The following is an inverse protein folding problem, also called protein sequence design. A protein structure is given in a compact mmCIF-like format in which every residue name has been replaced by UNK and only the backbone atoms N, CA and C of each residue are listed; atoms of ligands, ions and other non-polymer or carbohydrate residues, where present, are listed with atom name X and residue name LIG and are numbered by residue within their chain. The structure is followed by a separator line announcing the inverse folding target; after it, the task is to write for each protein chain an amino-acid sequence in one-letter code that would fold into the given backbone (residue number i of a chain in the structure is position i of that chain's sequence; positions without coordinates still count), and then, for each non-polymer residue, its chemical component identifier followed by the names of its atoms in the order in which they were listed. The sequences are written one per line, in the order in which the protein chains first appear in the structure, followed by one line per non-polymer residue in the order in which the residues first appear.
data_IF_061364736331
#
_entry.id   IF_061364736331
#
_cell.length_a   1.000
_cell.length_b   1.000
_cell.length_c   1.000
_cell.angle_alpha   90.00
_cell.angle_beta   90.00
_cell.angle_gamma   90.00
#
_symmetry.space_group_name_H-M   'P 1'
#
loop_
_entity.id
_entity.type
_entity.pdbx_description
1 polymer ?
#
# COMPACT_ATOMS: atom_id res chain seq x y z
N UNK A 1 19.89 -2.66 13.56
CA UNK A 1 18.91 -3.80 13.96
C UNK A 1 17.70 -2.68 14.31
N UNK A 2 16.98 -2.45 12.92
CA UNK A 2 15.49 -1.95 13.35
C UNK A 2 14.66 -2.78 13.38
N UNK A 3 14.18 -2.64 14.70
CA UNK A 3 12.96 -3.89 15.14
C UNK A 3 12.12 -2.74 15.40
N UNK A 4 11.43 -2.60 14.18
CA UNK A 4 10.53 -2.01 13.66
C UNK A 4 8.89 -2.84 13.79
N UNK A 5 8.02 -2.38 14.01
CA UNK A 5 6.72 -3.19 14.38
C UNK A 5 6.27 -3.18 12.47
N UNK A 6 6.12 -4.37 12.31
CA UNK A 6 5.03 -4.41 10.96
C UNK A 6 3.80 -3.78 11.10
N UNK A 7 3.36 -2.52 10.38
CA UNK A 7 2.34 -2.03 10.60
C UNK A 7 0.89 -2.76 9.42
N UNK A 8 1.36 -3.30 8.94
CA UNK A 8 0.30 -3.93 7.86
C UNK A 8 1.60 -4.87 6.83
N UNK A 9 0.53 -6.19 6.19
CA UNK A 9 1.16 -7.06 5.42
C UNK A 9 0.60 -7.35 3.75
N UNK A 10 0.80 -7.41 2.46
CA UNK A 10 -0.18 -8.26 1.46
C UNK A 10 0.62 -9.08 0.83
N UNK A 11 -0.02 -9.21 0.04
CA UNK A 11 0.57 -10.58 -1.19
C UNK A 11 0.77 -9.48 -2.42
N UNK A 12 1.74 -9.62 -3.56
CA UNK A 12 2.16 -9.59 -4.64
C UNK A 12 1.74 -10.30 -5.29
N UNK A 13 0.99 -11.01 -5.94
CA UNK A 13 0.68 -12.32 -6.34
C UNK A 13 1.20 -12.59 -7.85
N UNK A 14 1.35 -11.51 -8.61
CA UNK A 14 2.18 -11.44 -10.28
C UNK A 14 3.98 -11.94 -9.73
N UNK A 15 4.16 -10.62 -8.97
CA UNK A 15 5.58 -11.00 -8.40
C UNK A 15 5.74 -12.07 -7.77
N UNK A 16 5.06 -12.53 -7.13
CA UNK A 16 5.19 -13.74 -5.64
C UNK A 16 5.99 -13.29 -4.70
N UNK A 17 5.99 -12.13 -4.44
CA UNK A 17 6.70 -11.97 -3.04
C UNK A 17 5.51 -11.60 -2.03
N UNK A 18 5.53 -11.08 -0.93
CA UNK A 18 4.87 -10.78 0.18
C UNK A 18 5.55 -9.46 0.63
N UNK A 19 4.62 -8.44 0.59
CA UNK A 19 5.11 -6.88 0.88
C UNK A 19 4.61 -6.80 2.40
N UNK A 20 5.11 -5.97 3.25
CA UNK A 20 4.96 -5.18 4.92
C UNK A 20 5.39 -4.27 4.66
N UNK A 21 4.42 -3.12 5.50
CA UNK A 21 5.07 -1.83 5.81
C UNK A 21 5.47 -1.49 7.12
N UNK A 22 6.37 -0.95 7.66
CA UNK A 22 6.88 -0.56 8.80
C UNK A 22 6.26 1.04 9.62
N UNK A 23 6.87 1.64 10.53
CA UNK A 23 6.80 2.54 10.56
C UNK A 23 7.06 3.77 8.99
N UNK A 24 8.47 3.80 8.58
CA UNK A 24 8.94 4.02 7.79
C UNK A 24 9.87 3.25 6.60
N UNK A 25 9.45 2.30 6.56
CA UNK A 25 10.01 1.74 5.41
C UNK A 25 8.66 0.24 4.75
N UNK A 26 9.17 0.24 3.44
CA UNK A 26 8.02 -0.96 3.07
C UNK A 26 9.44 -2.50 2.63
N UNK A 27 8.82 -2.94 3.49
CA UNK A 27 9.56 -4.45 3.15
C UNK A 27 8.83 -5.52 2.19
N UNK A 28 10.12 -6.10 1.10
CA UNK A 28 9.16 -7.34 0.44
C UNK A 28 10.45 -7.93 0.06
N UNK A 29 9.36 -9.53 0.31
CA UNK A 29 10.45 -11.03 0.21
C UNK A 29 10.20 -12.01 -0.67
N UNK A 30 10.54 -11.94 -1.21
CA UNK A 30 10.64 -13.23 -2.47
C UNK A 30 10.47 -14.68 -1.67
N UNK A 31 9.05 -15.15 -1.29
CA UNK A 31 8.72 -16.07 -0.75
C UNK A 31 9.20 -17.66 -0.72
N UNK A 32 9.30 -17.38 -2.39
CA UNK A 32 9.74 -18.84 -2.98
C UNK A 32 11.54 -19.38 -2.71
N UNK A 33 12.21 -18.20 -2.15
CA UNK A 33 13.80 -18.44 -2.44
C UNK A 33 14.13 -18.90 -0.29
N UNK A 34 14.87 -20.31 -0.53
CA UNK A 34 15.10 -20.41 0.56
C UNK A 34 16.07 -20.23 1.07
N UNK A 35 16.34 -18.94 0.75
CA UNK A 35 17.70 -17.92 1.25
C UNK A 35 16.86 -17.23 2.07
N UNK A 36 17.26 -17.49 3.52
CA UNK A 36 16.49 -16.68 4.54
C UNK A 36 16.90 -14.86 4.42
N UNK A 37 17.25 -14.31 3.68
CA UNK A 37 17.75 -13.20 3.89
C UNK A 37 16.91 -12.51 2.05
N UNK A 38 16.04 -13.13 1.42
CA UNK A 38 16.00 -12.65 0.24
C UNK A 38 15.27 -11.69 -0.22
N UNK A 39 15.46 -10.59 -0.16
CA UNK A 39 13.92 -9.39 -0.16
C UNK A 39 14.78 -7.93 -0.30
N UNK A 40 13.97 -7.11 -0.77
CA UNK A 40 13.74 -5.32 -0.91
C UNK A 40 13.43 -4.93 0.42
N UNK A 41 14.24 -3.82 0.41
CA UNK A 41 13.99 -2.75 1.39
C UNK A 41 13.43 -1.38 0.93
N UNK A 42 12.39 -0.69 0.76
CA UNK A 42 12.18 0.70 0.54
C UNK A 42 12.23 1.59 1.53
N UNK A 43 13.26 2.22 1.69
CA UNK A 43 13.58 3.45 2.63
C UNK A 43 13.87 5.11 2.12
N UNK A 44 14.02 5.85 2.73
CA UNK A 44 12.67 6.14 3.77
C UNK A 44 11.74 6.69 3.36
N UNK A 45 10.03 5.81 3.85
CA UNK A 45 9.09 6.81 3.77
C UNK A 45 9.61 7.91 4.51
N UNK A 46 8.76 9.07 3.91
CA UNK A 46 8.33 10.12 4.33
C UNK A 46 7.76 10.32 5.82
N UNK A 47 6.81 9.63 6.07
CA UNK A 47 5.26 9.35 7.37
C UNK A 47 5.36 8.13 7.41
N UNK A 48 5.09 7.83 8.91
CA UNK A 48 4.53 6.27 9.25
C UNK A 48 3.51 5.73 9.01
N UNK A 49 3.77 4.35 8.15
CA UNK A 49 2.97 3.81 7.19
C UNK A 49 2.41 3.06 8.09
N UNK A 50 1.10 2.91 8.30
CA UNK A 50 -0.26 2.11 8.98
C UNK A 50 -0.84 1.23 8.39
N UNK A 51 -0.79 1.03 7.15
CA UNK A 51 -1.42 -0.41 6.39
C UNK A 51 -1.23 -0.20 4.95
N UNK A 52 -1.48 -1.73 4.13
CA UNK A 52 -1.42 -1.83 2.93
C UNK A 52 -1.94 -2.67 2.95
N UNK A 53 -2.25 -2.64 0.97
CA UNK A 53 -3.11 -3.49 0.38
C UNK A 53 -2.99 -3.61 -1.06
N UNK A 54 -2.70 -4.73 -1.72
CA UNK A 54 -2.65 -4.94 -2.71
C UNK A 54 -3.55 -4.73 -3.95
N UNK A 55 -2.98 -3.74 -5.25
CA UNK A 55 -3.78 -3.34 -6.03
C UNK A 55 -4.40 -4.77 -7.41
N UNK A 56 -5.28 -5.40 -7.12
CA UNK A 56 -5.59 -6.78 -7.89
C UNK A 56 -5.99 -6.29 -9.02
N UNK A 57 -5.46 -6.18 -10.47
CA UNK A 57 -5.79 -5.74 -11.49
C UNK A 57 -6.14 -6.82 -12.53
N UNK A 58 -6.58 -7.42 -14.16
CA UNK A 58 -6.22 -8.38 -14.42
C UNK A 58 -5.40 -8.54 -15.41
N UNK A 59 -4.89 -7.67 -15.51
CA UNK A 59 -4.10 -6.89 -16.82
C UNK A 59 -2.53 -8.45 -17.10
N UNK A 60 -2.38 -9.13 -16.42
CA UNK A 60 -1.30 -10.43 -16.43
C UNK A 60 0.06 -9.80 -16.76
N UNK A 61 0.29 -8.73 -16.20
CA UNK A 61 1.76 -8.06 -16.50
C UNK A 61 2.31 -8.34 -15.22
N UNK A 62 3.59 -8.28 -15.05
CA UNK A 62 4.75 -8.67 -14.44
C UNK A 62 4.84 -7.54 -13.26
N UNK A 63 4.08 -7.26 -13.14
CA UNK A 63 4.05 -5.80 -12.29
C UNK A 63 3.01 -6.19 -10.82
N UNK A 64 2.79 -5.43 -9.93
CA UNK A 64 1.70 -5.63 -8.87
C UNK A 64 1.86 -4.04 -8.23
N UNK A 65 0.92 -3.36 -8.34
CA UNK A 65 0.72 -2.18 -7.19
C UNK A 65 0.15 -2.78 -6.22
N UNK A 66 0.53 -1.84 -5.41
CA UNK A 66 0.11 -1.50 -3.75
C UNK A 66 -0.06 -0.13 -3.18
N UNK A 67 -1.03 -0.14 -2.16
CA UNK A 67 -1.91 1.03 -1.78
C UNK A 67 -1.67 1.48 -0.19
N UNK A 68 -1.16 2.27 0.51
CA UNK A 68 -0.90 1.98 1.78
C UNK A 68 -1.21 3.57 1.97
N UNK A 69 -1.54 3.43 3.70
CA UNK A 69 -1.61 4.58 4.04
C UNK A 69 -1.22 5.05 5.19
N UNK A 70 -1.03 6.05 5.51
CA UNK A 70 0.20 6.56 6.69
C UNK A 70 -0.54 7.53 7.66
N UNK A 71 0.02 8.01 8.50
CA UNK A 71 -0.09 8.87 10.23
C UNK A 71 -0.06 10.63 10.08
N UNK A 72 -0.70 10.84 8.70
CA UNK A 72 -0.52 12.46 7.91
C UNK A 72 -1.63 12.19 7.10
N UNK A 73 -2.86 11.39 6.59
CA UNK A 73 -3.81 11.40 5.85
C UNK A 73 -3.50 11.24 4.70
N UNK A 74 -2.17 10.73 3.91
CA UNK A 74 -1.92 10.51 2.98
C UNK A 74 -2.25 8.80 2.48
N UNK A 75 -2.82 8.85 1.38
CA UNK A 75 -2.70 7.52 0.48
C UNK A 75 -1.75 7.65 -0.58
N UNK A 76 -0.79 6.49 -0.62
CA UNK A 76 0.11 6.33 -1.61
C UNK A 76 -0.47 4.78 -2.80
N UNK A 77 0.18 5.24 -3.93
CA UNK A 77 -0.02 4.15 -4.90
C UNK A 77 1.95 4.43 -5.17
N UNK A 78 2.16 2.52 -5.09
CA UNK A 78 3.15 2.66 -5.66
C UNK A 78 3.32 0.95 -6.76
N UNK A 79 3.37 1.04 -7.51
CA UNK A 79 4.16 0.18 -8.82
C UNK A 79 5.14 -0.62 -8.85
N UNK A 80 5.39 -1.82 -9.07
CA UNK A 80 6.35 -2.49 -8.71
C UNK A 80 6.68 -3.60 -10.11
N UNK A 81 7.75 -3.55 -10.69
CA UNK A 81 7.82 -4.34 -11.47
C UNK A 81 8.72 -4.97 -11.87
N UNK A 82 9.40 -6.38 -12.31
CA UNK A 82 10.19 -7.47 -12.84
C UNK A 82 11.49 -6.30 -12.47
N UNK A 83 11.42 -5.30 -13.25
CA UNK A 83 12.98 -4.67 -13.57
C UNK A 83 13.49 -3.52 -12.31
N UNK A 84 12.63 -3.50 -11.85
CA UNK A 84 13.24 -2.62 -10.20
C UNK A 84 13.52 -3.47 -9.72
N UNK A 85 13.11 -4.77 -9.66
CA UNK A 85 14.44 -5.81 -8.96
C UNK A 85 15.25 -6.95 -9.66
N UNK A 86 15.31 -6.45 -10.54
CA UNK A 86 16.86 -6.45 -11.98
C UNK A 86 17.41 -5.58 -12.15
N UNK A 87 17.48 -4.75 -12.15
CA UNK A 87 18.63 -3.52 -12.50
C UNK A 87 19.29 -3.39 -11.48
N UNK A 88 18.56 -3.66 -9.83
CA UNK A 88 19.37 -3.28 -9.10
C UNK A 88 19.95 -4.22 -7.81
N UNK A 89 20.41 -5.80 -8.95
CA UNK A 89 20.88 -6.70 -8.55
C UNK A 89 22.89 -6.58 -8.89
N UNK A 90 22.59 -5.78 -10.25
CA UNK A 90 23.93 -5.93 -10.81
C UNK A 90 24.93 -4.72 -9.81
N UNK A 91 24.38 -3.88 -8.59
CA UNK A 91 25.48 -3.34 -8.19
C UNK A 91 25.41 -3.47 -6.42
N UNK A 92 24.68 -4.82 -6.07
CA UNK A 92 24.92 -5.32 -5.06
C UNK A 92 25.82 -6.35 -4.63
N UNK A 93 26.88 -6.37 -3.62
CA UNK A 93 28.00 -7.06 -3.34
C UNK A 93 27.36 -8.29 -3.02
N UNK A 94 27.60 -9.50 -2.77
CA UNK A 94 27.45 -10.86 -1.84
C UNK A 94 27.19 -10.77 -0.74
N UNK A 95 26.42 -9.73 -0.21
CA UNK A 95 26.15 -10.37 1.22
C UNK A 95 24.27 -10.93 1.54
N UNK A 96 24.17 -11.62 2.29
CA UNK A 96 23.09 -12.20 2.78
C UNK A 96 22.38 -10.74 3.57
N UNK A 97 22.03 -9.97 2.80
CA UNK A 97 20.99 -8.84 3.80
C UNK A 97 20.23 -8.48 2.83
N UNK A 98 18.67 -7.90 3.23
CA UNK A 98 18.26 -7.05 2.69
C UNK A 98 18.76 -5.95 1.48
N UNK A 99 18.04 -6.01 0.29
CA UNK A 99 18.84 -4.97 -0.81
C UNK A 99 17.82 -3.83 -0.34
N UNK A 100 18.60 -2.60 -0.20
CA UNK A 100 18.04 -1.38 0.13
C UNK A 100 17.65 -0.66 -0.89
N UNK A 101 16.09 -0.48 -1.45
CA UNK A 101 15.77 0.78 -2.20
C UNK A 101 15.71 2.05 -2.10
N UNK A 102 15.90 3.17 -2.70
CA UNK A 102 15.80 4.28 -2.18
C UNK A 102 14.18 4.51 -2.90
N UNK A 103 13.27 4.92 -2.06
CA UNK A 103 11.91 5.33 -2.72
C UNK A 103 11.96 6.71 -3.31
N UNK A 104 13.02 7.82 -3.20
CA UNK A 104 12.98 8.66 -4.37
C UNK A 104 13.18 8.34 -5.71
N UNK A 105 14.18 6.92 -5.84
CA UNK A 105 14.09 6.24 -7.42
C UNK A 105 12.58 5.54 -7.52
N UNK A 106 11.83 5.46 -6.68
CA UNK A 106 10.24 4.81 -7.46
C UNK A 106 9.22 5.81 -7.36
N UNK A 107 8.91 5.08 -8.45
CA UNK A 107 7.32 6.00 -8.83
C UNK A 107 6.56 5.75 -8.01
N UNK A 108 6.20 6.73 -6.83
CA UNK A 108 5.01 7.05 -5.81
C UNK A 108 4.24 7.65 -6.08
N UNK A 109 3.10 7.43 -6.13
CA UNK A 109 2.36 8.53 -6.18
C UNK A 109 1.26 8.76 -5.06
N UNK A 110 1.24 9.75 -4.11
CA UNK A 110 0.35 10.34 -3.32
C UNK A 110 -0.57 11.00 -2.97
N UNK A 111 -1.53 11.26 -2.32
CA UNK A 111 -2.37 12.43 -2.04
C UNK A 111 -3.32 12.24 -0.60
N UNK A 112 -3.15 13.38 -0.18
CA UNK A 112 -3.90 13.55 1.09
C UNK A 112 -5.49 13.36 1.16
N UNK A 113 -5.74 12.33 1.16
CA UNK A 113 -7.36 12.21 1.34
C UNK A 113 -8.00 12.39 2.49
N UNK A 114 -7.52 12.20 3.67
CA UNK A 114 -8.05 12.21 5.49
C UNK A 114 -7.02 13.52 6.29
N UNK A 115 -8.17 13.95 6.79
CA UNK A 115 -7.22 14.72 7.78
C UNK A 115 -6.69 14.16 9.32
N UNK A 116 -7.24 13.36 9.39
CA UNK A 116 -6.13 12.27 10.31
C UNK A 116 -5.39 10.87 9.92
N UNK A 117 -5.17 10.07 11.06
CA UNK A 117 -4.76 8.85 10.41
C UNK A 117 -5.21 8.06 9.39
N UNK A 118 -4.99 7.66 7.98
CA UNK A 118 -5.40 6.71 7.49
C UNK A 118 -5.30 5.16 7.85
N UNK A 119 -6.68 4.43 9.00
CA UNK A 119 -6.43 3.37 9.77
C UNK A 119 -6.58 2.16 8.51
N UNK A 120 -7.13 2.08 7.67
CA UNK A 120 -7.08 1.18 6.58
C UNK A 120 -7.63 2.02 4.97
N UNK A 121 -6.74 0.80 4.06
CA UNK A 121 -6.66 1.00 2.60
C UNK A 121 -7.10 -0.01 1.89
N UNK A 122 -7.90 -0.69 0.85
CA UNK A 122 -7.87 -1.46 0.89
C UNK A 122 -8.22 -1.53 -1.43
N UNK A 123 -8.07 -2.30 -1.79
CA UNK A 123 -8.74 -2.50 -3.06
C UNK A 123 -10.25 -3.44 -3.13
N UNK A 124 -11.04 -2.74 -4.02
CA UNK A 124 -12.12 -3.76 -4.24
C UNK A 124 -12.24 -4.24 -5.16
N UNK A 125 -12.04 -5.18 -5.64
CA UNK A 125 -11.88 -5.82 -7.36
C UNK A 125 -13.06 -5.47 -7.88
N UNK A 126 -14.08 -6.15 -7.38
CA UNK A 126 -15.53 -6.26 -7.23
C UNK A 126 -16.40 -5.35 -8.01
N UNK A 127 -15.63 -3.94 -7.62
CA UNK A 127 -15.95 -2.29 -7.56
C UNK A 127 -15.10 -1.71 -8.76
N UNK A 128 -13.75 -2.63 -8.93
CA UNK A 128 -12.46 -1.95 -9.11
C UNK A 128 -12.20 -0.64 -8.85
N UNK A 129 -12.68 0.01 -7.62
CA UNK A 129 -12.33 0.91 -6.72
C UNK A 129 -11.31 0.76 -5.45
N UNK A 130 -10.60 1.51 -5.31
CA UNK A 130 -10.31 1.70 -3.94
C UNK A 130 -10.89 2.37 -2.55
N UNK A 131 -10.98 1.60 -1.29
CA UNK A 131 -11.44 2.20 -0.19
C UNK A 131 -10.37 2.56 0.81
N UNK A 132 -10.31 4.06 1.18
CA UNK A 132 -9.42 3.95 2.32
C UNK A 132 -10.24 4.83 3.63
N UNK A 133 -10.03 4.60 4.87
CA UNK A 133 -10.68 5.37 6.15
C UNK A 133 -9.91 5.63 7.27
N UNK A 134 -10.37 7.07 7.67
CA UNK A 134 -10.19 7.83 8.99
C UNK A 134 -10.69 7.65 10.74
N UNK A 135 -10.38 7.85 11.50
CA UNK A 135 -11.10 8.26 12.09
C UNK A 135 -11.51 10.04 12.18
N UNK A 136 -10.98 10.35 11.18
CA UNK A 136 -11.83 11.73 11.03
C UNK A 136 -13.34 11.78 10.78
N UNK A 137 -14.02 12.80 11.04
CA UNK A 137 -15.29 13.09 11.24
C UNK A 137 -15.97 13.67 10.11
N UNK A 138 -14.68 14.38 8.79
CA UNK A 138 -15.14 15.16 8.16
C UNK A 138 -15.21 14.49 6.60
N UNK A 139 -13.73 13.86 6.55
CA UNK A 139 -13.56 12.70 5.64
C UNK A 139 -12.94 11.56 5.97
N UNK A 140 -14.66 11.04 6.91
CA UNK A 140 -14.12 9.55 7.39
C UNK A 140 -13.60 8.32 6.69
N UNK A 141 -14.25 8.34 5.10
CA UNK A 141 -14.36 7.16 4.22
C UNK A 141 -14.17 7.76 2.98
N UNK A 142 -13.25 7.18 1.61
CA UNK A 142 -13.24 7.53 0.71
C UNK A 142 -13.10 6.23 -0.56
N UNK A 143 -14.19 6.30 -1.36
CA UNK A 143 -14.28 4.74 -2.05
C UNK A 143 -14.10 5.78 -3.87
N UNK A 144 -13.48 5.61 -4.65
CA UNK A 144 -12.88 6.17 -5.86
C UNK A 144 -11.79 5.08 -6.73
N UNK A 145 -11.78 5.98 -8.15
CA UNK A 145 -11.11 5.07 -8.87
C UNK A 145 -9.38 5.41 -8.41
N UNK A 146 -8.40 4.41 -8.58
CA UNK A 146 -7.16 4.98 -8.80
C UNK A 146 -6.43 5.74 -9.22
N UNK A 147 -7.15 6.32 -10.16
CA UNK A 147 -6.81 7.05 -10.82
C UNK A 147 -6.98 8.80 -10.48
N UNK A 148 -7.65 8.69 -9.40
CA UNK A 148 -7.68 10.01 -8.28
C UNK A 148 -6.92 9.98 -7.51
N UNK A 149 -6.30 9.27 -7.80
CA UNK A 149 -4.48 9.33 -6.28
C UNK A 149 -3.72 10.27 -7.71
N UNK A 150 -3.85 10.26 -9.07
CA UNK A 150 -3.02 10.50 -10.35
C UNK A 150 -3.69 12.16 -10.63
N UNK A 151 -4.89 12.45 -10.45
CA UNK A 151 -4.94 13.71 -11.49
C UNK A 151 -6.00 14.45 -10.63
N UNK A 152 -5.65 14.94 -9.37
CA UNK A 152 -5.91 15.19 -8.24
C UNK A 152 -7.47 16.83 -8.09
N UNK A 153 -8.66 15.70 -9.26
CA UNK A 153 -9.40 16.06 -9.47
C UNK A 153 -10.49 15.64 -7.60
N UNK A 154 -11.78 16.19 -7.41
CA UNK A 154 -11.92 15.49 -6.02
C UNK A 154 -12.22 14.44 -6.11
N UNK A 155 -12.28 13.67 -4.84
CA UNK A 155 -12.46 12.20 -4.33
C UNK A 155 -13.67 12.53 -3.66
N UNK A 156 -14.51 11.10 -4.25
CA UNK A 156 -15.68 10.65 -3.68
C UNK A 156 -15.62 10.24 -1.95
N UNK A 157 -15.48 11.24 -1.12
CA UNK A 157 -15.69 11.05 0.50
C UNK A 157 -16.83 11.15 1.15
N UNK A 158 -17.17 10.38 1.84
CA UNK A 158 -18.04 10.22 3.17
C UNK A 158 -17.85 10.82 4.49
N UNK A 159 -18.51 11.38 4.89
CA UNK A 159 -18.69 11.71 6.55
C UNK A 159 -19.41 10.96 7.14
N UNK A 160 -18.87 10.21 8.41
CA UNK A 160 -19.42 9.74 9.15
C UNK A 160 -18.75 9.99 10.65
N UNK A 161 -19.78 10.24 11.66
CA UNK A 161 -20.13 10.65 12.94
C UNK A 161 -19.08 9.45 13.47
N UNK A 162 -18.56 10.75 14.22
CA UNK A 162 -16.99 9.97 15.14
C UNK A 162 -15.72 8.63 14.33
N UNK A 163 -16.03 8.89 12.60
CA UNK A 163 -15.03 8.40 11.78
C UNK A 163 -15.40 7.10 11.15
N UNK A 164 -14.37 6.50 10.91
CA UNK A 164 -14.27 4.52 10.47
C UNK A 164 -13.19 4.43 10.43
N UNK A 165 -13.07 3.17 11.62
CA UNK A 165 -11.88 2.58 12.04
C UNK A 165 -11.37 1.80 11.36
N UNK A 166 -12.69 0.87 10.35
CA UNK A 166 -12.22 -0.04 9.51
C UNK A 166 -13.10 -0.28 8.53
N UNK A 167 -13.21 -1.41 7.27
CA UNK A 167 -14.08 -1.27 6.35
C UNK A 167 -14.33 -2.50 5.50
N UNK A 168 -15.11 -3.22 4.98
CA UNK A 168 -14.80 -3.84 4.41
C UNK A 168 -16.36 -4.15 3.32
N UNK A 169 -16.13 -5.03 2.04
CA UNK A 169 -17.27 -5.02 0.82
C UNK A 169 -17.91 -6.19 1.20
N UNK A 170 -19.10 -6.58 0.83
CA UNK A 170 -19.71 -7.93 0.82
C UNK A 170 -20.37 -7.84 -0.27
N UNK A 171 -19.84 -8.51 -1.31
CA UNK A 171 -20.19 -9.10 -2.61
C UNK A 171 -21.83 -9.39 -3.37
N UNK A 172 -22.36 -10.39 -2.18
CA UNK A 172 -23.58 -10.63 -2.35
C UNK A 172 -24.21 -9.32 -2.23
N UNK A 173 -24.40 -8.70 -1.00
CA UNK A 173 -25.42 -7.60 -0.49
C UNK A 173 -24.70 -6.41 -1.18
N UNK A 174 -23.65 -6.30 -2.38
CA UNK A 174 -23.79 -5.54 -2.71
C UNK A 174 -23.06 -4.15 -2.16
N UNK A 175 -22.77 -4.19 -0.67
CA UNK A 175 -22.70 -3.08 0.21
C UNK A 175 -21.35 -2.85 1.14
N UNK A 176 -21.26 -1.65 1.01
CA UNK A 176 -19.85 -1.25 1.67
C UNK A 176 -20.12 -1.61 3.16
N UNK A 177 -19.26 -2.12 4.54
CA UNK A 177 -19.72 -2.24 5.88
C UNK A 177 -18.64 -1.35 6.50
N UNK A 178 -19.10 -0.22 7.30
CA UNK A 178 -18.04 0.21 7.88
C UNK A 178 -18.07 -0.31 9.74
N UNK A 179 -16.62 0.08 10.22
CA UNK A 179 -16.71 -0.04 11.84
C UNK A 179 -15.68 1.04 12.37
N UNK A 180 -16.33 1.59 13.23
CA UNK A 180 -15.45 2.92 13.82
C UNK A 180 -16.30 2.87 15.59
#
# INVERSE_FOLDING_TARGET
QDTAWITGCDFLPQLKYVVAVTESTVVIWDYKSDEKDNGYVIKPMKNCLLCVCTVTTSDHLAKDSILMGDDKGYVYLLTLTSDDFIMKQYKAEKESQFRVLDSENLNILKRKLHDDWVGKVRYISALKRFGSCSSDSLRSFVLDDIKRLEDNLPAREFSVPKGVNAFTYCGKAKVVVTGG
#
